data_IF_657503813256
#
_entry.id   IF_657503813256
#
_cell.length_a   1.000
_cell.length_b   1.000
_cell.length_c   1.000
_cell.angle_alpha   90.00
_cell.angle_beta   90.00
_cell.angle_gamma   90.00
#
_symmetry.space_group_name_H-M   'P 1'
#
loop_
_entity.id
_entity.type
_entity.pdbx_description
1 polymer ?
#
# COMPACT_ATOMS: atom_id res chain seq x y z
N UNK A 1 22.63 -9.91 6.09
CA UNK A 1 22.46 -11.49 6.32
C UNK A 1 20.80 -11.17 7.05
N UNK A 2 21.02 -11.51 8.43
CA UNK A 2 20.30 -11.62 9.47
C UNK A 2 18.76 -10.38 9.44
N UNK A 3 19.47 -9.64 8.94
CA UNK A 3 17.99 -8.48 8.66
C UNK A 3 17.28 -9.14 7.26
N UNK A 4 17.77 -9.04 6.43
CA UNK A 4 17.32 -10.18 5.14
C UNK A 4 16.44 -11.17 5.31
N UNK A 5 17.01 -11.70 5.83
CA UNK A 5 16.43 -12.95 6.85
C UNK A 5 14.91 -12.54 7.78
N UNK A 6 14.92 -11.52 8.58
CA UNK A 6 14.05 -10.95 9.37
C UNK A 6 13.23 -10.49 8.13
N UNK A 7 13.41 -9.87 7.24
CA UNK A 7 12.39 -9.04 6.33
C UNK A 7 11.93 -10.55 5.81
N UNK A 8 12.40 -11.49 5.19
CA UNK A 8 11.88 -12.47 4.64
C UNK A 8 10.22 -13.36 5.61
N UNK A 9 11.07 -13.34 6.54
CA UNK A 9 10.52 -14.41 7.88
C UNK A 9 8.93 -13.46 8.29
N UNK A 10 9.19 -11.96 8.17
CA UNK A 10 8.09 -11.03 8.87
C UNK A 10 7.03 -10.97 7.15
N UNK A 11 7.72 -11.05 6.39
CA UNK A 11 6.73 -11.58 5.01
C UNK A 11 6.12 -12.91 4.70
N UNK A 12 6.57 -14.04 5.32
CA UNK A 12 6.21 -15.28 5.51
C UNK A 12 5.05 -15.32 6.93
N UNK A 13 5.24 -13.96 7.33
CA UNK A 13 3.98 -14.10 8.76
C UNK A 13 4.43 -14.73 9.83
N UNK A 14 5.69 -14.30 10.81
CA UNK A 14 6.58 -15.84 11.49
C UNK A 14 6.89 -14.49 11.87
N UNK A 15 6.38 -13.68 13.05
CA UNK A 15 7.35 -12.66 13.64
C UNK A 15 8.05 -12.65 14.66
N UNK A 16 7.91 -13.90 15.30
CA UNK A 16 8.85 -14.09 16.47
C UNK A 16 10.27 -14.31 16.19
N UNK A 17 10.15 -15.31 15.03
CA UNK A 17 11.59 -15.70 13.97
C UNK A 17 12.44 -14.42 13.34
N UNK A 18 11.50 -13.23 13.09
CA UNK A 18 11.73 -12.26 12.18
C UNK A 18 12.47 -11.24 13.40
N UNK A 19 11.77 -10.89 15.03
CA UNK A 19 12.69 -9.90 15.97
C UNK A 19 13.70 -10.74 16.52
N UNK A 20 14.00 -12.31 16.70
CA UNK A 20 15.41 -12.93 16.45
C UNK A 20 16.04 -12.82 15.70
N UNK A 21 16.00 -12.74 14.11
CA UNK A 21 16.80 -12.08 13.61
C UNK A 21 17.38 -10.62 13.37
N UNK A 22 16.56 -9.41 13.86
CA UNK A 22 16.56 -8.62 14.15
C UNK A 22 17.72 -8.24 15.16
N UNK A 23 17.25 -8.96 16.16
CA UNK A 23 18.12 -8.81 17.86
C UNK A 23 19.88 -9.21 17.20
N UNK A 24 19.44 -10.65 16.59
CA UNK A 24 20.73 -10.95 16.34
C UNK A 24 22.12 -9.64 15.63
N UNK A 25 21.57 -9.21 14.69
CA UNK A 25 21.24 -8.05 13.78
C UNK A 25 21.98 -6.98 14.70
N UNK A 26 21.66 -6.26 16.08
CA UNK A 26 21.59 -5.47 16.87
C UNK A 26 22.89 -5.94 17.35
N UNK A 27 22.50 -6.81 17.68
CA UNK A 27 23.90 -7.43 18.74
C UNK A 27 25.55 -7.20 17.84
N UNK A 28 25.35 -7.42 16.47
CA UNK A 28 26.74 -7.14 15.68
C UNK A 28 26.58 -5.23 15.85
N UNK A 29 25.66 -5.24 15.12
CA UNK A 29 25.44 -3.47 14.98
C UNK A 29 24.67 -2.81 15.53
N UNK A 30 24.70 -1.95 16.91
CA UNK A 30 23.74 -1.49 17.32
C UNK A 30 23.15 -0.21 16.84
N UNK A 31 23.60 0.11 15.89
CA UNK A 31 23.11 1.38 15.06
C UNK A 31 22.71 1.20 13.51
N UNK A 32 22.42 -0.94 13.55
CA UNK A 32 22.13 -0.97 12.21
C UNK A 32 21.08 -0.57 11.39
N UNK A 33 20.60 0.59 10.49
CA UNK A 33 19.43 1.16 10.41
C UNK A 33 18.45 0.18 9.43
N UNK A 34 18.81 -0.54 8.86
CA UNK A 34 17.85 -1.42 8.22
C UNK A 34 17.01 -2.10 9.77
N UNK A 35 17.93 -3.36 10.37
CA UNK A 35 17.58 -3.83 11.15
C UNK A 35 16.27 -3.16 12.47
N UNK A 36 16.49 -1.63 12.79
CA UNK A 36 15.69 -0.93 13.31
C UNK A 36 14.02 -0.85 12.23
N UNK A 37 14.00 -0.73 10.70
CA UNK A 37 12.78 -0.36 10.38
C UNK A 37 12.22 -1.39 9.91
N UNK A 38 12.84 -2.94 9.60
CA UNK A 38 12.42 -4.21 9.75
C UNK A 38 11.85 -4.15 10.79
N UNK A 39 12.01 -4.36 12.11
CA UNK A 39 12.42 -3.99 14.06
C UNK A 39 10.61 -3.46 13.76
N UNK A 40 10.33 -2.63 13.21
CA UNK A 40 9.23 -1.38 13.70
C UNK A 40 7.75 -1.92 12.40
N UNK A 41 8.71 -2.77 11.21
CA UNK A 41 7.00 -3.71 10.43
C UNK A 41 6.94 -4.59 11.63
N UNK A 42 7.67 -5.39 12.02
CA UNK A 42 7.17 -6.48 12.98
C UNK A 42 6.35 -6.15 14.10
N UNK A 43 6.85 -5.07 14.79
CA UNK A 43 6.06 -4.35 15.72
C UNK A 43 4.82 -3.69 15.41
N UNK A 44 4.51 -2.99 13.99
CA UNK A 44 3.19 -2.53 13.61
C UNK A 44 2.57 -3.77 13.47
N UNK A 45 2.84 -4.93 12.80
CA UNK A 45 1.96 -6.12 12.66
C UNK A 45 1.63 -6.84 13.94
N UNK A 46 1.81 -7.12 15.11
CA UNK A 46 1.87 -7.18 16.01
C UNK A 46 1.02 -6.30 16.79
N UNK A 47 0.72 -5.00 15.87
CA UNK A 47 -0.09 -3.83 17.00
C UNK A 47 0.60 -3.60 18.15
N UNK A 48 2.20 -3.80 18.44
CA UNK A 48 3.04 -3.10 19.40
C UNK A 48 3.40 -1.50 18.66
N UNK A 49 2.17 -0.77 18.70
CA UNK A 49 2.77 0.46 17.53
C UNK A 49 3.74 1.57 18.16
N UNK A 50 3.45 1.93 19.75
CA UNK A 50 4.53 2.54 20.17
C UNK A 50 6.41 2.28 20.13
N UNK A 51 5.71 0.93 20.00
CA UNK A 51 7.36 -0.49 20.45
C UNK A 51 8.28 0.22 18.27
N UNK A 52 6.76 0.22 17.39
CA UNK A 52 6.84 0.53 16.23
C UNK A 52 7.58 2.01 15.86
N UNK A 53 6.73 3.02 16.54
CA UNK A 53 7.22 4.10 16.30
C UNK A 53 8.74 4.82 16.51
N UNK A 54 8.84 4.00 17.74
CA UNK A 54 10.27 4.31 18.41
C UNK A 54 11.38 3.84 17.83
N UNK A 55 11.21 2.56 17.20
CA UNK A 55 12.51 2.17 16.25
C UNK A 55 12.34 2.99 14.97
N UNK A 56 10.71 2.85 14.17
CA UNK A 56 10.95 4.18 13.13
C UNK A 56 11.81 5.23 13.00
N UNK A 57 11.63 6.15 14.57
CA UNK A 57 12.55 7.14 14.58
C UNK A 57 13.72 7.25 15.12
N UNK A 58 13.91 6.17 15.53
CA UNK A 58 15.48 5.24 15.55
C UNK A 58 15.86 5.28 14.16
N UNK A 59 15.60 4.85 13.53
CA UNK A 59 15.92 4.79 12.10
C UNK A 59 16.18 5.85 11.07
N UNK A 60 15.27 6.86 11.12
CA UNK A 60 15.15 8.01 10.92
C UNK A 60 16.01 9.18 11.52
N UNK A 61 16.53 9.13 13.09
CA UNK A 61 17.59 9.65 13.57
C UNK A 61 19.09 9.25 12.96
N UNK A 62 19.42 8.09 12.25
CA UNK A 62 20.35 7.59 11.97
C UNK A 62 20.53 8.05 11.14
N UNK A 63 19.66 7.75 9.95
CA UNK A 63 19.56 8.03 8.21
C UNK A 63 18.18 8.64 7.52
N UNK A 64 18.14 9.46 8.22
CA UNK A 64 16.63 10.68 7.70
C UNK A 64 16.96 11.00 6.24
N UNK A 65 17.44 10.47 5.35
CA UNK A 65 17.15 10.51 3.59
C UNK A 65 17.12 9.69 3.36
N UNK A 66 16.67 7.81 4.00
CA UNK A 66 16.91 6.89 3.54
C UNK A 66 15.88 6.56 2.95
N UNK A 67 15.97 5.87 1.55
CA UNK A 67 14.37 6.17 0.79
C UNK A 67 13.23 5.36 1.79
N UNK A 68 13.96 3.87 1.90
CA UNK A 68 13.36 2.78 2.88
C UNK A 68 12.41 2.89 3.82
N UNK A 69 13.35 3.34 4.89
CA UNK A 69 12.93 4.11 6.24
C UNK A 69 11.81 4.68 5.72
N UNK A 70 12.17 5.92 5.50
CA UNK A 70 11.01 7.19 4.93
C UNK A 70 9.58 6.27 4.39
N UNK A 71 9.54 5.39 3.40
CA UNK A 71 8.67 5.20 3.05
C UNK A 71 8.28 3.52 4.09
N UNK A 72 8.62 3.24 4.39
CA UNK A 72 8.12 2.54 5.71
C UNK A 72 7.55 2.96 6.84
N UNK A 73 8.10 3.93 7.53
CA UNK A 73 7.52 5.01 8.04
C UNK A 73 6.51 5.83 7.30
N UNK A 74 6.34 6.32 6.61
CA UNK A 74 5.19 6.94 6.15
C UNK A 74 3.65 5.67 5.65
N UNK A 75 4.06 4.43 5.05
CA UNK A 75 3.35 3.04 5.31
C UNK A 75 3.20 3.27 7.14
N UNK A 76 3.63 3.28 7.90
CA UNK A 76 3.29 2.79 9.42
C UNK A 76 2.02 3.62 9.82
N UNK A 77 2.46 5.00 9.93
CA UNK A 77 1.66 6.38 9.78
C UNK A 77 0.35 6.46 9.43
N UNK A 78 0.12 6.21 7.89
CA UNK A 78 -1.08 5.76 7.16
C UNK A 78 -1.62 4.56 7.49
N UNK A 79 -1.07 3.54 8.50
CA UNK A 79 -1.81 2.30 8.93
C UNK A 79 -2.38 2.81 10.28
N UNK A 80 -1.71 3.57 11.03
CA UNK A 80 -1.81 4.36 12.23
C UNK A 80 -3.01 5.25 12.30
N UNK A 81 -3.76 5.51 11.50
CA UNK A 81 -4.29 6.85 11.32
C UNK A 81 -3.82 8.37 11.16
N UNK A 82 -2.70 8.27 10.68
CA UNK A 82 -1.94 9.88 10.63
C UNK A 82 -1.69 9.41 8.86
N UNK A 83 -3.02 9.49 7.83
CA UNK A 83 -2.74 9.39 6.57
C UNK A 83 -1.96 11.00 6.18
N UNK A 84 -2.40 11.95 6.61
CA UNK A 84 -2.01 13.09 6.38
C UNK A 84 -0.47 13.53 6.32
N UNK A 85 0.33 12.78 7.59
CA UNK A 85 1.96 12.93 7.93
C UNK A 85 2.26 11.88 7.25
N UNK A 86 1.87 10.79 6.87
CA UNK A 86 2.48 9.82 5.79
C UNK A 86 2.93 10.42 4.73
N UNK A 87 2.24 11.50 3.95
CA UNK A 87 3.00 11.95 2.55
C UNK A 87 3.76 12.50 2.50
N UNK A 88 4.62 13.01 3.38
CA UNK A 88 5.47 13.61 2.83
C UNK A 88 7.19 12.68 3.34
N UNK A 89 6.54 11.73 4.07
CA UNK A 89 7.64 10.53 4.61
C UNK A 89 7.56 9.91 2.75
N UNK A 90 6.46 9.57 2.32
CA UNK A 90 7.26 9.22 0.80
C UNK A 90 7.45 9.99 -0.14
N UNK A 91 7.29 11.10 -0.07
CA UNK A 91 7.80 12.93 -1.10
C UNK A 91 9.55 12.44 -0.70
N UNK A 92 9.75 12.11 1.02
CA UNK A 92 11.00 11.96 1.22
C UNK A 92 12.27 10.98 0.36
N UNK A 93 11.49 10.30 0.36
CA UNK A 93 11.88 8.68 -0.18
C UNK A 93 11.82 9.17 -1.81
N UNK A 94 10.85 9.63 -2.29
CA UNK A 94 11.02 9.81 -3.83
C UNK A 94 12.14 10.82 -4.24
N UNK A 95 12.60 11.54 -3.32
CA UNK A 95 13.88 12.46 -3.22
C UNK A 95 15.10 11.91 -3.91
N UNK A 96 15.30 10.79 -3.34
CA UNK A 96 16.48 10.00 -3.94
C UNK A 96 16.61 9.45 -5.62
N UNK A 97 17.32 10.16 -6.64
CA UNK A 97 17.20 9.53 -7.88
C UNK A 97 17.58 8.04 -7.84
N UNK A 98 18.34 7.67 -6.74
CA UNK A 98 18.88 6.22 -6.93
C UNK A 98 17.82 4.98 -6.07
N UNK A 99 16.41 5.67 -5.60
CA UNK A 99 15.78 4.72 -5.05
C UNK A 99 14.70 3.69 -6.35
N UNK A 100 15.31 2.63 -5.92
CA UNK A 100 14.90 1.51 -6.64
C UNK A 100 13.40 1.37 -7.04
N UNK A 101 12.45 1.66 -6.11
CA UNK A 101 11.02 1.53 -5.95
C UNK A 101 10.79 2.65 -6.00
N UNK A 102 10.61 4.02 -6.59
CA UNK A 102 9.86 4.85 -6.75
C UNK A 102 8.10 4.74 -6.60
N UNK A 103 7.70 4.13 -7.67
CA UNK A 103 6.56 3.87 -7.97
C UNK A 103 5.83 3.20 -6.97
N UNK A 104 6.29 2.59 -5.73
CA UNK A 104 5.87 2.39 -4.68
C UNK A 104 5.49 3.11 -3.37
N UNK A 105 6.69 4.18 -3.56
CA UNK A 105 6.31 5.29 -2.37
C UNK A 105 5.06 5.65 -2.87
N UNK A 106 5.02 6.20 -4.05
CA UNK A 106 4.07 7.21 -5.09
C UNK A 106 2.85 6.86 -4.76
N UNK A 107 2.71 5.16 -5.04
CA UNK A 107 1.41 4.46 -5.06
C UNK A 107 0.73 4.60 -3.16
N UNK A 108 1.71 4.37 -2.51
CA UNK A 108 1.62 4.15 -1.02
C UNK A 108 0.94 5.96 -0.78
N UNK A 109 1.69 6.83 -0.96
CA UNK A 109 1.31 8.18 -0.97
C UNK A 109 -0.10 8.78 -1.68
N UNK A 110 -0.50 8.22 -2.87
CA UNK A 110 -1.90 8.34 -3.27
C UNK A 110 -2.84 7.03 -2.49
N UNK A 111 -2.57 6.33 -1.90
CA UNK A 111 -3.70 5.77 -1.03
C UNK A 111 -3.61 6.40 0.05
N UNK A 112 -2.72 6.57 0.79
CA UNK A 112 -3.07 7.71 1.86
C UNK A 112 -3.48 8.61 1.82
N UNK A 113 -3.11 9.44 0.37
CA UNK A 113 -4.33 10.88 0.26
C UNK A 113 -5.11 10.85 0.05
N UNK A 114 -5.68 9.48 -0.68
CA UNK A 114 -7.22 9.26 -0.47
C UNK A 114 -8.07 8.80 0.72
N UNK A 115 -7.08 8.13 1.66
CA UNK A 115 -7.32 7.83 3.31
C UNK A 115 -7.75 9.46 4.10
N UNK A 116 -6.65 10.27 3.23
CA UNK A 116 -6.83 11.14 4.44
C UNK A 116 -7.95 12.52 3.61
N UNK A 117 -8.67 12.19 2.30
CA UNK A 117 -9.70 13.01 1.74
C UNK A 117 -8.79 13.46 0.79
N UNK A 118 -7.78 13.88 0.04
CA UNK A 118 -7.00 14.65 -0.19
C UNK A 118 -7.01 13.98 -1.96
N UNK A 119 -8.28 14.53 -2.84
CA UNK A 119 -8.41 13.04 -3.57
C UNK A 119 -8.12 13.86 -5.11
N UNK A 120 -7.24 15.10 -4.90
CA UNK A 120 -6.26 15.57 -5.63
C UNK A 120 -4.37 15.13 -5.75
N UNK A 121 -4.23 15.35 -4.49
CA UNK A 121 -3.25 14.61 -4.38
C UNK A 121 -2.63 13.22 -4.31
N UNK A 122 -4.02 12.09 -4.36
CA UNK A 122 -4.04 11.07 -4.57
C UNK A 122 -4.09 10.74 -6.06
N UNK A 123 -4.51 11.23 -6.85
CA UNK A 123 -5.06 11.27 -8.13
C UNK A 123 -3.46 11.70 -8.75
N UNK A 124 -2.67 12.49 -8.28
CA UNK A 124 -1.49 12.86 -8.76
C UNK A 124 -0.51 11.97 -8.66
N UNK A 125 -0.22 11.36 -7.58
CA UNK A 125 0.88 10.47 -6.96
C UNK A 125 0.15 9.12 -7.53
N UNK A 126 -1.03 8.40 -7.47
CA UNK A 126 -1.20 7.26 -8.34
C UNK A 126 -0.64 7.39 -9.77
N UNK A 127 -0.63 8.61 -10.46
CA UNK A 127 -0.68 8.55 -11.93
C UNK A 127 0.72 8.83 -12.11
N UNK A 128 1.85 9.52 -11.03
CA UNK A 128 3.25 9.19 -11.11
C UNK A 128 3.46 7.87 -10.54
N UNK A 129 2.84 7.10 -9.48
CA UNK A 129 3.38 6.05 -9.59
C UNK A 129 2.49 4.57 -10.94
N UNK A 130 1.63 5.21 -11.60
CA UNK A 130 1.90 4.16 -13.34
C UNK A 130 2.51 4.58 -14.23
N UNK A 131 2.91 6.15 -14.09
CA UNK A 131 4.00 6.26 -15.35
C UNK A 131 5.50 5.95 -14.67
N UNK A 132 5.98 5.36 -13.75
CA UNK A 132 7.36 4.84 -12.98
C UNK A 132 7.17 3.27 -13.04
N UNK A 133 5.87 2.92 -13.19
CA UNK A 133 5.42 1.34 -12.90
C UNK A 133 6.53 1.06 -14.03
N UNK A 134 7.42 -0.29 -13.59
CA UNK A 134 7.98 -1.45 -14.60
C UNK A 134 7.00 -2.53 -14.87
N UNK A 135 5.69 -2.52 -14.46
CA UNK A 135 4.88 -3.66 -14.27
C UNK A 135 3.25 -3.10 -15.20
N UNK A 136 2.58 -3.95 -14.78
CA UNK A 136 1.35 -3.87 -15.38
C UNK A 136 0.47 -2.77 -13.85
N UNK A 137 0.78 -3.11 -12.65
CA UNK A 137 0.44 -2.63 -11.64
C UNK A 137 -1.23 -2.46 -11.07
N UNK A 138 -1.82 -3.76 -11.42
CA UNK A 138 -3.05 -3.61 -10.89
C UNK A 138 -3.91 -2.86 -10.48
N UNK A 139 -2.85 -3.02 -8.89
CA UNK A 139 -3.41 -2.58 -7.46
C UNK A 139 -3.52 -0.95 -7.59
N UNK A 140 -2.48 -0.24 -8.27
CA UNK A 140 -2.42 1.41 -8.63
C UNK A 140 -3.52 1.57 -9.45
N UNK A 141 -4.19 0.64 -10.42
CA UNK A 141 -5.27 1.13 -11.67
C UNK A 141 -6.63 1.14 -10.62
N UNK A 142 -6.57 -0.12 -10.09
CA UNK A 142 -7.96 -0.23 -8.80
C UNK A 142 -7.64 1.62 -8.31
N UNK A 143 -6.78 1.69 -7.52
CA UNK A 143 -7.11 3.09 -6.41
C UNK A 143 -7.50 4.12 -7.22
N UNK A 144 -6.67 4.36 -8.49
CA UNK A 144 -7.39 5.39 -9.52
C UNK A 144 -8.68 5.33 -9.73
N UNK A 145 -9.06 3.90 -10.31
CA UNK A 145 -10.68 3.49 -10.98
C UNK A 145 -11.38 4.03 -9.59
N UNK A 146 -10.73 3.91 -8.50
CA UNK A 146 -11.80 4.13 -6.98
C UNK A 146 -11.81 6.13 -7.21
N UNK A 147 -10.65 6.84 -7.34
CA UNK A 147 -10.53 7.82 -7.00
C UNK A 147 -11.21 8.77 -8.28
N UNK A 148 -11.47 8.42 -9.23
CA UNK A 148 -12.21 8.68 -10.07
C UNK A 148 -13.66 8.60 -10.19
N UNK A 149 -14.06 7.22 -9.64
CA UNK A 149 -15.29 6.92 -9.15
C UNK A 149 -15.69 8.16 -7.85
N UNK A 150 -14.79 8.08 -7.19
CA UNK A 150 -15.44 9.11 -6.42
C UNK A 150 -15.91 10.86 -6.61
N UNK A 151 -15.37 10.97 -7.52
CA UNK A 151 -14.84 11.92 -8.41
C UNK A 151 -16.31 12.37 -9.42
N UNK A 152 -16.95 10.80 -9.73
CA UNK A 152 -17.82 11.66 -10.63
C UNK A 152 -17.32 11.09 -11.87
N UNK A 153 -16.57 10.98 -12.29
CA UNK A 153 -15.21 10.49 -13.80
C UNK A 153 -15.86 8.86 -13.63
N UNK A 154 -17.16 8.65 -14.21
CA UNK A 154 -17.69 7.33 -14.37
C UNK A 154 -16.80 6.05 -15.64
N UNK A 155 -17.04 7.11 -16.79
CA UNK A 155 -16.10 6.72 -17.74
C UNK A 155 -14.33 6.50 -17.39
N UNK A 156 -13.52 7.39 -17.13
CA UNK A 156 -11.95 7.07 -16.84
C UNK A 156 -12.41 6.10 -15.55
N UNK A 157 -12.88 6.16 -14.33
CA UNK A 157 -13.12 4.90 -13.38
C UNK A 157 -13.17 3.44 -13.82
N UNK A 158 -13.79 3.50 -15.15
CA UNK A 158 -14.15 2.17 -16.32
C UNK A 158 -13.34 2.00 -16.75
N UNK A 159 -12.37 2.86 -17.71
CA UNK A 159 -10.79 2.21 -18.05
C UNK A 159 -9.71 1.95 -17.16
N UNK A 160 -9.66 2.69 -15.88
CA UNK A 160 -9.04 2.17 -15.27
C UNK A 160 -8.99 0.77 -14.34
N UNK A 161 -10.00 0.57 -14.29
CA UNK A 161 -10.81 -0.87 -13.34
C UNK A 161 -10.70 -2.12 -14.18
N UNK A 162 -11.05 -1.68 -15.74
CA UNK A 162 -11.16 -2.92 -16.12
C UNK A 162 -9.62 -3.81 -16.55
N UNK A 163 -8.82 -2.38 -16.68
CA UNK A 163 -7.50 -2.64 -16.72
C UNK A 163 -6.91 -3.22 -15.48
N UNK A 164 -6.92 -2.88 -14.52
CA UNK A 164 -6.49 -3.37 -13.28
C UNK A 164 -7.02 -4.81 -13.03
N UNK A 165 -8.76 -5.31 -13.27
CA UNK A 165 -9.32 -6.32 -13.25
C UNK A 165 -8.53 -7.41 -14.52
N UNK A 166 -8.48 -6.70 -15.42
CA UNK A 166 -7.93 -7.59 -16.28
C UNK A 166 -6.58 -8.37 -15.95
N UNK A 167 -5.95 -7.66 -15.11
CA UNK A 167 -3.98 -8.22 -14.68
C UNK A 167 -4.21 -8.65 -13.02
N UNK A 168 -5.33 -8.19 -12.76
CA UNK A 168 -5.66 -9.22 -11.30
C UNK A 168 -5.68 -10.71 -11.70
N UNK A 169 -5.14 -11.70 -11.16
CA UNK A 169 -5.47 -13.00 -10.85
C UNK A 169 -5.38 -13.33 -9.54
N UNK A 170 -6.00 -13.89 -9.11
CA UNK A 170 -7.71 -13.20 -8.97
C UNK A 170 -8.13 -11.89 -8.53
N UNK A 171 -8.95 -11.10 -9.07
CA UNK A 171 -9.63 -9.88 -9.32
C UNK A 171 -9.85 -9.80 -7.50
N UNK A 172 -9.53 -8.85 -6.63
CA UNK A 172 -10.01 -8.68 -5.53
C UNK A 172 -11.48 -8.63 -5.06
N UNK A 173 -11.55 -8.66 -4.00
CA UNK A 173 -13.33 -8.25 -4.12
C UNK A 173 -13.44 -6.95 -3.44
N UNK A 174 -12.91 -6.32 -3.58
CA UNK A 174 -12.74 -4.88 -3.09
C UNK A 174 -13.04 -3.79 -4.76
N UNK A 175 -11.96 -5.04 -5.94
CA UNK A 175 -11.89 -4.50 -6.95
C UNK A 175 -13.42 -4.89 -8.12
N UNK A 176 -14.01 -6.24 -7.61
CA UNK A 176 -15.01 -6.56 -8.14
C UNK A 176 -16.29 -5.82 -7.56
N UNK A 177 -16.03 -4.82 -6.35
CA UNK A 177 -17.25 -4.58 -5.50
C UNK A 177 -16.96 -3.09 -6.42
N UNK A 178 -16.47 -2.50 -6.42
CA UNK A 178 -16.15 -1.63 -7.05
C UNK A 178 -16.95 -1.00 -8.36
N UNK A 179 -16.47 -3.01 -9.38
CA UNK A 179 -17.10 -2.74 -10.75
C UNK A 179 -18.70 -2.90 -10.76
N UNK A 180 -19.41 -3.73 -9.49
CA UNK A 180 -20.57 -3.45 -8.91
C UNK A 180 -21.52 -2.53 -9.02
N UNK A 181 -20.45 -1.22 -8.23
CA UNK A 181 -21.16 0.00 -7.75
C UNK A 181 -20.99 0.77 -9.14
N UNK A 182 -20.10 0.50 -9.86
CA UNK A 182 -19.69 1.41 -11.32
C UNK A 182 -20.96 1.30 -12.23
N UNK A 183 -20.66 0.16 -12.47
CA UNK A 183 -21.79 -0.75 -13.35
C UNK A 183 -23.24 -0.13 -13.43
N UNK A 184 -23.76 -0.03 -11.89
CA UNK A 184 -25.09 0.11 -11.67
C UNK A 184 -25.09 1.51 -11.68
N UNK A 185 -24.27 2.44 -11.68
CA UNK A 185 -24.45 3.86 -11.74
C UNK A 185 -24.35 4.30 -13.19
N UNK A 186 -23.92 3.45 -13.67
CA UNK A 186 -23.90 3.34 -15.45
C UNK A 186 -24.50 3.02 -16.09
N UNK A 187 -25.92 2.39 -15.44
CA UNK A 187 -26.99 1.68 -15.62
C UNK A 187 -26.72 0.47 -16.93
N UNK A 188 -25.62 -0.38 -16.51
CA UNK A 188 -25.23 -1.41 -17.10
C UNK A 188 -25.38 -2.82 -16.45
N UNK A 189 -26.84 -3.26 -16.59
CA UNK A 189 -27.31 -4.16 -15.89
C UNK A 189 -26.47 -5.37 -16.07
N UNK A 190 -26.13 -5.50 -17.13
CA UNK A 190 -25.30 -7.40 -17.64
C UNK A 190 -24.00 -6.82 -16.69
N UNK A 191 -23.19 -5.48 -17.05
CA UNK A 191 -22.07 -5.54 -16.53
C UNK A 191 -22.03 -5.64 -14.93
N UNK A 192 -23.25 -5.09 -14.28
CA UNK A 192 -23.29 -5.30 -12.97
C UNK A 192 -23.61 -6.91 -12.65
N UNK A 193 -24.04 -7.86 -13.17
CA UNK A 193 -24.59 -9.23 -13.30
C UNK A 193 -23.32 -9.90 -13.09
N UNK A 194 -22.05 -9.79 -14.11
CA UNK A 194 -20.93 -10.29 -14.55
C UNK A 194 -20.20 -9.50 -12.86
N UNK A 195 -20.47 -8.96 -12.57
CA UNK A 195 -19.02 -8.34 -11.52
C UNK A 195 -19.66 -8.96 -10.10
N UNK A 196 -21.54 -8.92 -9.86
CA UNK A 196 -21.91 -9.93 -8.87
C UNK A 196 -21.55 -11.37 -8.74
N UNK A 197 -21.71 -11.75 -10.19
CA UNK A 197 -21.20 -13.27 -10.11
C UNK A 197 -20.09 -13.51 -9.32
N UNK A 198 -19.21 -12.79 -10.14
CA UNK A 198 -17.69 -13.25 -9.96
C UNK A 198 -17.65 -13.35 -8.42
N UNK A 199 -17.92 -12.13 -7.67
CA UNK A 199 -18.17 -12.01 -6.21
C UNK A 199 -18.51 -13.07 -5.27
N UNK A 200 -19.85 -13.27 -5.49
CA UNK A 200 -20.55 -14.37 -4.82
C UNK A 200 -19.52 -15.53 -4.90
N UNK A 201 -19.15 -15.88 -6.48
CA UNK A 201 -18.12 -17.20 -6.37
C UNK A 201 -16.99 -17.71 -6.04
N UNK A 202 -16.48 -16.20 -5.65
CA UNK A 202 -14.70 -16.46 -5.56
C UNK A 202 -14.66 -16.14 -4.21
N UNK A 203 -15.81 -15.20 -3.71
CA UNK A 203 -15.42 -14.57 -2.13
C UNK A 203 -17.21 -14.59 -1.20
N UNK A 204 -17.38 -15.92 -1.17
CA UNK A 204 -19.17 -15.84 -0.94
C UNK A 204 -19.17 -15.52 0.55
N UNK A 205 -17.93 -15.11 1.86
CA UNK A 205 -17.56 -14.43 2.58
C UNK A 205 -17.40 -13.35 3.29
N UNK A 206 -16.91 -12.74 2.43
CA UNK A 206 -16.28 -10.96 2.51
C UNK A 206 -17.16 -10.05 2.56
N UNK A 207 -16.71 -8.97 3.35
CA UNK A 207 -17.75 -7.95 3.41
C UNK A 207 -17.96 -7.33 2.45
N UNK A 208 -17.62 -7.31 1.05
CA UNK A 208 -17.95 -6.57 0.02
C UNK A 208 -19.75 -7.76 -0.54
N UNK A 209 -19.30 -8.73 -0.59
CA UNK A 209 -20.55 -9.84 -0.82
C UNK A 209 -22.04 -9.50 0.50
N UNK A 210 -21.39 -9.37 1.38
CA UNK A 210 -22.76 -9.04 2.82
C UNK A 210 -23.14 -7.84 2.01
N UNK A 211 -23.17 -7.40 1.59
CA UNK A 211 -23.80 -5.68 1.40
C UNK A 211 -24.67 -6.12 -0.14
#
# INVERSE_FOLDING_TARGET
IHTELAAAYYQAGNPSVALEEVRIALEADSDYVQAYSVRGLVHAQLKEYAKAEEDFQRALKIAPKNPDINNNYGWFLCETDKPRQSIQYFLNAVKDPLYETPEVAYANAGRCALKAGDMDGAQEYLLQALRLAKSQAPETRYQLANVFYLRGNLDESKVYLNEAVKTMEPPTPEALWLGIRLERKLGNKAGEGSYASQLRSRYPTSKEYQW
#
